data_IF_217248400437
#
_entry.id   IF_217248400437
#
_cell.length_a   1.000
_cell.length_b   1.000
_cell.length_c   1.000
_cell.angle_alpha   90.00
_cell.angle_beta   90.00
_cell.angle_gamma   90.00
#
_symmetry.space_group_name_H-M   'P 1'
#
loop_
_entity.id
_entity.type
_entity.pdbx_description
1 polymer ?
#
# COMPACT_ATOMS: atom_id res chain seq x y z
N UNK A 1 58.84 12.42 -35.63
CA UNK A 1 57.51 13.31 -35.10
C UNK A 1 57.97 13.38 -33.74
N UNK A 2 57.72 14.57 -33.21
CA UNK A 2 58.56 15.45 -32.23
C UNK A 2 57.94 15.15 -31.18
N UNK A 3 58.12 14.88 -29.89
CA UNK A 3 57.14 14.11 -28.79
C UNK A 3 57.32 15.28 -27.94
N UNK A 4 57.84 15.97 -28.23
CA UNK A 4 57.74 17.85 -27.65
C UNK A 4 56.41 18.43 -28.29
N UNK A 5 55.94 18.22 -29.26
CA UNK A 5 55.07 18.89 -29.63
C UNK A 5 53.65 18.25 -29.65
N UNK A 6 53.70 16.98 -29.29
CA UNK A 6 52.89 16.15 -28.98
C UNK A 6 52.09 16.29 -27.45
N UNK A 7 53.32 16.59 -26.73
CA UNK A 7 53.12 16.89 -25.44
C UNK A 7 52.88 18.29 -24.82
N UNK A 8 53.05 19.41 -25.82
CA UNK A 8 52.86 20.76 -25.53
C UNK A 8 50.94 21.00 -26.01
N UNK A 9 50.99 20.38 -26.75
CA UNK A 9 49.72 20.44 -27.74
C UNK A 9 48.96 19.44 -26.17
N UNK A 10 48.76 18.34 -25.82
CA UNK A 10 48.15 18.44 -24.58
C UNK A 10 48.22 18.91 -23.46
N UNK A 11 49.22 19.65 -23.02
CA UNK A 11 49.38 20.44 -22.11
C UNK A 11 48.60 21.85 -22.30
N UNK A 12 48.65 22.40 -23.34
CA UNK A 12 47.64 23.17 -23.63
C UNK A 12 45.98 23.15 -23.71
N UNK A 13 45.76 21.82 -24.27
CA UNK A 13 44.43 21.81 -23.90
C UNK A 13 43.90 20.91 -22.83
N UNK A 14 44.55 20.76 -21.88
CA UNK A 14 44.77 20.60 -20.22
C UNK A 14 43.56 21.73 -19.83
N UNK A 15 44.10 22.33 -19.93
CA UNK A 15 43.29 23.39 -19.44
C UNK A 15 41.82 24.11 -19.74
N UNK A 16 41.69 23.67 -21.47
CA UNK A 16 40.42 23.78 -21.83
C UNK A 16 39.16 22.20 -21.70
N UNK A 17 39.86 21.42 -21.89
CA UNK A 17 39.43 20.07 -22.17
C UNK A 17 38.77 19.77 -20.52
N UNK A 18 39.65 19.90 -19.63
CA UNK A 18 38.93 19.52 -18.02
C UNK A 18 38.17 20.31 -17.93
N UNK A 19 37.79 21.71 -17.97
CA UNK A 19 36.64 22.41 -17.66
C UNK A 19 35.53 21.80 -18.39
N UNK A 20 35.78 21.58 -19.79
CA UNK A 20 34.17 21.22 -20.43
C UNK A 20 33.98 19.66 -20.40
N UNK A 21 35.20 18.84 -19.57
CA UNK A 21 34.86 17.34 -19.71
C UNK A 21 33.88 17.27 -18.26
N UNK A 22 34.44 18.48 -16.92
CA UNK A 22 33.58 18.26 -15.77
C UNK A 22 32.49 19.32 -15.77
N UNK A 23 32.19 19.96 -16.59
CA UNK A 23 31.33 20.60 -16.99
C UNK A 23 29.86 19.99 -17.84
N UNK A 24 29.93 18.96 -18.75
CA UNK A 24 29.78 17.94 -19.05
C UNK A 24 29.26 16.93 -18.23
N UNK A 25 30.08 16.37 -17.30
CA UNK A 25 29.66 15.03 -16.32
C UNK A 25 28.69 15.91 -15.40
N UNK A 26 29.62 17.03 -14.46
CA UNK A 26 28.74 17.89 -13.43
C UNK A 26 26.89 17.58 -14.47
N UNK A 27 26.94 18.35 -15.45
CA UNK A 27 25.31 18.99 -16.23
C UNK A 27 24.63 17.11 -16.14
N UNK A 28 25.61 15.95 -16.62
CA UNK A 28 25.04 15.06 -16.86
C UNK A 28 24.66 14.13 -15.45
N UNK A 29 25.34 14.36 -14.48
CA UNK A 29 24.99 13.59 -12.99
C UNK A 29 23.77 14.24 -12.41
N UNK A 30 23.67 15.65 -12.41
CA UNK A 30 22.78 16.48 -11.90
C UNK A 30 21.04 15.91 -12.68
N UNK A 31 21.34 15.64 -13.73
CA UNK A 31 19.79 14.45 -14.45
C UNK A 31 19.57 13.28 -13.91
N UNK A 32 20.29 12.29 -13.60
CA UNK A 32 20.34 11.05 -13.13
C UNK A 32 19.98 10.89 -11.57
N UNK A 33 19.90 11.64 -10.80
CA UNK A 33 19.99 11.77 -8.91
C UNK A 33 18.49 13.10 -8.51
N UNK A 34 17.11 12.22 -8.06
CA UNK A 34 16.57 13.45 -7.46
C UNK A 34 17.58 14.19 -6.67
N UNK A 35 17.05 15.64 -6.61
CA UNK A 35 17.41 16.98 -5.85
C UNK A 35 17.27 16.59 -4.56
N UNK A 36 17.74 17.18 -3.89
CA UNK A 36 17.61 17.15 -2.66
C UNK A 36 16.23 17.91 -1.77
N UNK A 37 15.66 18.55 -2.72
CA UNK A 37 14.27 18.95 -2.85
C UNK A 37 13.45 18.37 -3.16
N UNK A 38 13.34 17.55 -4.70
CA UNK A 38 12.79 16.56 -5.07
C UNK A 38 12.47 14.94 -3.86
N UNK A 39 13.37 14.45 -3.64
CA UNK A 39 13.62 13.61 -3.08
C UNK A 39 12.66 14.08 -1.45
N UNK A 40 12.83 14.80 -1.05
CA UNK A 40 11.85 15.11 0.28
C UNK A 40 10.56 15.03 -0.54
N UNK A 41 10.30 15.78 -1.58
CA UNK A 41 8.68 16.47 -1.85
C UNK A 41 8.13 14.50 -2.08
N UNK A 42 9.23 13.96 -2.59
CA UNK A 42 8.66 12.04 -2.89
C UNK A 42 8.31 11.34 -1.61
N UNK A 43 9.33 11.61 -0.96
CA UNK A 43 8.91 11.14 0.54
C UNK A 43 8.40 11.65 1.47
N UNK A 44 7.36 13.15 1.13
CA UNK A 44 6.37 13.64 1.99
C UNK A 44 4.88 13.25 1.01
N UNK A 45 5.18 12.85 -0.42
CA UNK A 45 4.38 12.31 -1.20
C UNK A 45 3.57 10.91 -0.91
N UNK A 46 4.81 10.40 -0.25
CA UNK A 46 4.53 9.00 0.25
C UNK A 46 3.91 8.55 1.52
N UNK A 47 4.36 9.50 2.41
CA UNK A 47 3.67 9.58 3.58
C UNK A 47 1.94 10.24 3.51
N UNK A 48 1.78 11.37 2.81
CA UNK A 48 0.65 11.83 2.18
C UNK A 48 -0.63 10.75 1.58
N UNK A 49 0.22 9.50 0.84
CA UNK A 49 -0.61 8.77 0.43
C UNK A 49 -0.89 7.59 1.31
N UNK A 50 0.16 7.28 2.66
CA UNK A 50 -0.21 6.82 3.14
C UNK A 50 -1.55 7.14 4.70
N UNK A 51 -1.53 8.23 4.47
CA UNK A 51 -2.30 9.23 5.32
C UNK A 51 -3.79 9.05 4.71
N UNK A 52 -3.81 9.41 3.22
CA UNK A 52 -5.31 8.85 2.76
C UNK A 52 -5.58 7.41 2.46
N UNK A 53 -4.67 6.69 2.21
CA UNK A 53 -5.23 5.30 2.26
C UNK A 53 -5.67 4.39 3.83
N UNK A 54 -5.13 5.46 5.26
CA UNK A 54 -5.77 5.10 6.85
C UNK A 54 -7.16 5.99 6.71
N UNK A 55 -6.68 7.16 6.30
CA UNK A 55 -8.37 7.68 6.90
C UNK A 55 -9.20 6.91 5.64
N UNK A 56 -9.42 6.57 4.31
CA UNK A 56 -10.05 5.56 3.76
C UNK A 56 -10.37 4.55 4.41
N UNK A 57 -9.24 3.47 5.11
CA UNK A 57 -9.53 2.76 6.00
C UNK A 57 -10.73 2.99 7.05
N UNK A 58 -9.95 3.90 8.09
CA UNK A 58 -10.97 4.12 9.26
C UNK A 58 -12.71 4.28 8.53
N UNK A 59 -12.55 5.19 7.53
CA UNK A 59 -14.36 5.54 7.22
C UNK A 59 -14.93 3.95 6.79
N UNK A 60 -14.25 3.38 6.31
CA UNK A 60 -14.84 1.97 5.43
C UNK A 60 -15.40 1.02 6.54
N UNK A 61 -13.94 1.22 7.65
CA UNK A 61 -14.58 0.33 9.20
C UNK A 61 -15.68 1.26 9.87
N UNK A 62 -15.60 2.22 10.11
CA UNK A 62 -16.98 2.70 10.75
C UNK A 62 -18.25 2.54 10.09
N UNK A 63 -18.62 2.80 8.76
CA UNK A 63 -19.31 2.67 7.78
C UNK A 63 -19.70 0.92 8.54
N UNK A 64 -18.89 -0.01 8.23
CA UNK A 64 -18.76 -1.54 8.80
C UNK A 64 -19.51 -1.55 10.19
N UNK A 65 -18.88 -0.94 11.20
CA UNK A 65 -19.01 -1.26 12.76
C UNK A 65 -20.79 -0.51 12.99
N UNK A 66 -21.14 0.43 11.90
CA UNK A 66 -22.29 1.31 12.11
C UNK A 66 -23.58 -0.32 11.57
N UNK A 67 -22.96 -0.84 10.51
CA UNK A 67 -23.98 -1.80 10.22
C UNK A 67 -24.08 -2.76 11.46
N UNK A 68 -22.94 -3.46 11.70
CA UNK A 68 -22.83 -4.18 12.59
C UNK A 68 -23.91 -3.80 13.74
N UNK A 69 -23.50 -2.95 14.53
CA UNK A 69 -24.16 -2.48 15.83
C UNK A 69 -25.96 -1.85 15.59
N UNK A 70 -26.15 -1.66 14.25
CA UNK A 70 -27.55 -1.86 13.70
C UNK A 70 -27.78 -2.90 13.86
N UNK A 71 -27.20 -4.01 13.19
CA UNK A 71 -27.88 -5.27 13.32
C UNK A 71 -27.91 -6.08 14.55
N UNK A 72 -26.94 -5.73 15.44
CA UNK A 72 -27.12 -6.19 16.97
C UNK A 72 -28.36 -5.56 17.82
N UNK A 73 -28.38 -4.42 17.74
CA UNK A 73 -29.47 -3.64 18.16
C UNK A 73 -30.78 -3.64 17.61
N UNK A 74 -30.84 -4.34 16.66
CA UNK A 74 -32.48 -4.50 16.17
C UNK A 74 -33.63 -5.06 17.14
N UNK A 75 -34.19 -4.32 17.89
CA UNK A 75 -35.06 -4.86 18.39
C UNK A 75 -36.26 -6.15 17.50
N UNK A 76 -36.49 -5.85 16.72
CA UNK A 76 -37.37 -7.63 15.73
C UNK A 76 -35.94 -7.99 15.06
N UNK A 77 -36.82 -8.98 14.45
CA UNK A 77 -35.76 -10.15 13.49
C UNK A 77 -35.13 -9.51 12.93
N UNK A 78 -34.21 -9.67 12.34
CA UNK A 78 -32.87 -9.52 10.93
C UNK A 78 -33.54 -10.09 10.07
N UNK A 79 -33.43 -9.18 8.62
CA UNK A 79 -34.50 -9.44 7.61
C UNK A 79 -33.33 -9.38 6.44
N UNK A 80 -33.68 -10.16 5.81
CA UNK A 80 -32.91 -10.30 4.46
C UNK A 80 -31.67 -9.13 4.00
N UNK A 81 -32.20 -7.82 3.96
CA UNK A 81 -32.25 -6.79 3.72
C UNK A 81 -30.67 -6.39 4.76
N UNK A 82 -30.68 -6.72 5.96
CA UNK A 82 -29.99 -6.26 6.83
C UNK A 82 -28.90 -7.48 7.15
N UNK A 83 -28.39 -8.43 6.33
CA UNK A 83 -27.87 -9.63 5.90
C UNK A 83 -26.65 -9.21 4.67
N UNK A 84 -27.64 -8.42 4.05
CA UNK A 84 -26.95 -7.85 1.96
C UNK A 84 -26.23 -6.61 2.75
N UNK A 85 -26.89 -5.37 4.17
CA UNK A 85 -26.18 -4.74 4.45
C UNK A 85 -24.43 -5.08 4.97
N UNK A 86 -24.73 -5.62 5.91
CA UNK A 86 -23.92 -5.94 6.36
C UNK A 86 -22.07 -6.95 5.70
N UNK A 87 -22.76 -8.38 4.36
CA UNK A 87 -22.10 -8.45 3.92
C UNK A 87 -21.41 -7.39 2.94
N UNK A 88 -22.21 -6.72 2.15
CA UNK A 88 -21.73 -5.04 1.22
C UNK A 88 -20.66 -4.52 1.46
N UNK A 89 -21.19 -4.31 3.01
CA UNK A 89 -20.10 -2.96 3.51
C UNK A 89 -19.07 -3.79 4.20
N UNK A 90 -18.99 -4.86 4.62
CA UNK A 90 -17.70 -5.51 5.31
C UNK A 90 -16.66 -6.04 4.54
N UNK A 91 -17.62 -6.09 2.84
CA UNK A 91 -16.48 -6.79 1.94
C UNK A 91 -16.08 -4.88 1.27
N UNK A 92 -16.25 -4.19 1.17
CA UNK A 92 -16.16 -2.85 1.47
C UNK A 92 -14.78 -2.39 1.93
N UNK A 93 -14.81 -2.94 3.14
CA UNK A 93 -13.86 -2.60 4.07
C UNK A 93 -12.35 -3.71 3.68
N UNK A 94 -12.98 -5.17 3.64
CA UNK A 94 -11.67 -6.00 3.12
C UNK A 94 -11.00 -5.02 1.92
N UNK A 95 -12.16 -4.90 0.61
CA UNK A 95 -11.71 -4.55 -0.50
C UNK A 95 -10.43 -3.01 -0.44
N UNK A 96 -10.80 -2.32 0.62
CA UNK A 96 -10.43 -1.31 0.94
C UNK A 96 -8.49 -1.47 1.15
N UNK A 97 -8.83 -2.69 2.47
CA UNK A 97 -7.65 -3.71 2.28
C UNK A 97 -6.35 -3.39 1.67
N UNK A 98 -6.95 -4.18 0.39
CA UNK A 98 -6.74 -4.89 -0.59
C UNK A 98 -5.69 -3.78 -1.23
N UNK A 99 -6.55 -2.57 -1.68
CA UNK A 99 -6.26 -1.32 -2.29
C UNK A 99 -4.49 -1.00 -1.30
N UNK A 100 -4.78 -0.71 -0.07
CA UNK A 100 -3.85 -0.62 0.52
C UNK A 100 -2.64 -1.36 0.78
N UNK A 101 -3.13 -2.83 0.51
CA UNK A 101 -2.00 -3.83 -0.21
C UNK A 101 -0.83 -3.41 -0.94
N UNK A 102 -1.90 -3.48 -2.07
CA UNK A 102 -1.41 -3.02 -3.60
C UNK A 102 -0.59 -1.56 -3.40
N UNK A 103 -1.00 -0.81 -2.96
CA UNK A 103 -0.15 0.85 -2.49
C UNK A 103 1.16 0.33 -2.07
N UNK A 104 1.34 -0.69 -1.09
CA UNK A 104 2.68 -1.09 -0.29
C UNK A 104 3.27 -1.86 -1.31
N UNK A 105 2.96 -2.78 -2.30
CA UNK A 105 3.15 -3.63 -3.30
C UNK A 105 3.81 -2.31 -4.36
N UNK A 106 3.29 -1.63 -4.49
CA UNK A 106 3.60 -0.82 -6.02
C UNK A 106 4.66 0.45 -5.22
N UNK A 107 5.22 0.29 -3.45
CA UNK A 107 6.05 1.18 -3.53
C UNK A 107 5.72 2.26 -2.98
N UNK A 108 4.41 2.76 -3.20
CA UNK A 108 3.42 4.57 -2.89
C UNK A 108 3.02 4.95 -1.79
N UNK A 109 3.93 3.91 -1.00
CA UNK A 109 3.74 4.34 0.99
C UNK A 109 5.51 4.70 1.34
N UNK A 110 5.21 5.35 2.12
CA UNK A 110 6.31 5.34 3.41
C UNK A 110 6.76 4.02 3.76
N UNK A 111 7.87 4.05 4.58
CA UNK A 111 8.25 2.84 5.16
C UNK A 111 7.39 2.81 6.70
N UNK A 112 7.41 4.02 6.98
CA UNK A 112 7.26 3.86 8.12
C UNK A 112 5.44 3.66 8.72
N UNK A 113 4.85 4.42 7.57
CA UNK A 113 3.63 3.87 7.27
C UNK A 113 3.02 2.87 7.56
N UNK A 114 3.99 2.06 6.43
CA UNK A 114 3.62 0.93 6.24
C UNK A 114 4.07 -0.19 7.22
N UNK A 115 5.15 0.04 7.73
CA UNK A 115 5.21 -0.83 9.05
C UNK A 115 4.65 -0.90 10.40
N UNK A 116 4.42 0.45 10.67
CA UNK A 116 3.59 0.49 11.94
C UNK A 116 2.10 1.11 11.90
N UNK A 117 1.29 1.08 10.77
CA UNK A 117 0.02 1.44 10.71
C UNK A 117 -0.31 -0.01 9.96
N UNK A 118 -0.06 0.20 8.39
CA UNK A 118 -0.89 -0.37 7.32
C UNK A 118 -0.42 -1.74 7.84
N UNK A 119 0.76 -2.49 8.22
CA UNK A 119 1.13 -4.13 8.07
C UNK A 119 0.07 -4.54 9.29
N UNK A 120 0.31 -4.17 10.53
CA UNK A 120 -0.65 -4.24 11.55
C UNK A 120 -2.26 -4.50 11.58
N UNK A 121 -2.04 -3.78 10.88
CA UNK A 121 -4.07 -3.80 10.38
C UNK A 121 -4.28 -5.56 9.12
N UNK A 122 -3.56 -4.99 7.92
CA UNK A 122 -3.44 -6.35 7.21
C UNK A 122 -3.39 -7.39 7.73
N UNK A 123 -2.57 -7.41 8.56
CA UNK A 123 -1.90 -8.59 9.35
C UNK A 123 -3.16 -9.37 10.18
N UNK A 124 -3.81 -8.53 10.56
CA UNK A 124 -4.93 -8.58 12.03
C UNK A 124 -6.15 -9.19 10.80
N UNK A 125 -6.94 -8.47 9.98
CA UNK A 125 -7.43 -8.94 9.03
C UNK A 125 -7.42 -10.42 8.37
N UNK A 126 -6.06 -10.53 7.43
CA UNK A 126 -6.11 -11.66 7.00
C UNK A 126 -5.94 -12.85 8.00
N UNK A 127 -5.35 -12.68 9.57
CA UNK A 127 -5.39 -14.02 10.60
C UNK A 127 -6.64 -14.10 11.04
N UNK A 128 -7.47 -13.12 11.39
CA UNK A 128 -8.50 -12.63 12.51
C UNK A 128 -9.85 -12.07 11.82
N UNK A 129 -9.98 -10.97 11.32
CA UNK A 129 -11.18 -10.50 11.12
C UNK A 129 -11.70 -11.16 9.58
N UNK A 130 -11.13 -11.27 8.59
CA UNK A 130 -11.59 -11.74 7.39
C UNK A 130 -11.80 -13.05 7.36
N UNK A 131 -11.52 -14.37 8.41
CA UNK A 131 -12.19 -15.27 8.25
C UNK A 131 -13.39 -15.41 9.24
N UNK A 132 -12.81 -14.28 10.14
CA UNK A 132 -14.17 -14.51 11.08
C UNK A 132 -15.68 -13.92 10.47
N UNK A 133 -15.11 -12.83 9.48
CA UNK A 133 -16.24 -12.17 8.77
C UNK A 133 -17.05 -13.39 7.66
N UNK A 134 -16.58 -14.06 7.22
CA UNK A 134 -16.63 -15.13 6.59
C UNK A 134 -17.53 -16.20 7.32
N UNK A 135 -17.22 -16.61 8.64
CA UNK A 135 -18.00 -17.71 9.29
C UNK A 135 -19.12 -17.07 9.99
N UNK A 136 -18.93 -16.08 10.11
CA UNK A 136 -20.24 -15.19 10.82
C UNK A 136 -21.37 -15.03 9.73
N UNK A 137 -20.62 -14.46 8.41
CA UNK A 137 -22.39 -14.93 7.28
C UNK A 137 -22.78 -15.43 6.83
N UNK A 138 -21.87 -17.21 7.15
CA UNK A 138 -22.33 -18.10 6.96
C UNK A 138 -23.48 -18.57 8.22
N UNK A 139 -23.13 -18.41 9.31
CA UNK A 139 -23.91 -18.95 10.23
C UNK A 139 -24.62 -17.92 10.55
N UNK A 140 -25.34 -16.65 10.20
CA UNK A 140 -26.17 -15.72 9.83
C UNK A 140 -27.36 -16.13 8.70
N UNK A 141 -26.69 -16.48 7.52
CA UNK A 141 -27.23 -17.38 6.58
C UNK A 141 -28.08 -18.88 7.06
N UNK A 142 -27.64 -19.45 7.77
CA UNK A 142 -27.95 -20.70 8.23
C UNK A 142 -28.84 -20.69 9.16
N UNK A 143 -28.92 -19.66 10.09
CA UNK A 143 -30.11 -19.39 11.39
C UNK A 143 -31.31 -19.26 10.22
N UNK A 144 -31.16 -18.40 9.04
CA UNK A 144 -32.04 -17.35 8.43
C UNK A 144 -32.28 -17.72 7.09
N UNK A 145 -32.17 -19.33 7.25
CA UNK A 145 -32.71 -20.34 5.75
C UNK A 145 -32.27 -19.78 4.61
N UNK A 146 -31.46 -18.82 4.41
CA UNK A 146 -30.61 -18.00 2.99
C UNK A 146 -29.97 -18.80 2.72
N UNK A 147 -29.65 -19.26 1.11
CA UNK A 147 -28.80 -20.14 0.64
C UNK A 147 -27.62 -18.99 0.21
N UNK A 148 -26.32 -18.86 1.14
CA UNK A 148 -25.29 -18.26 0.95
C UNK A 148 -24.08 -19.37 0.56
N UNK A 149 -23.49 -19.37 -0.72
CA UNK A 149 -22.42 -19.79 -0.77
C UNK A 149 -20.88 -19.31 -1.06
N UNK A 150 -21.33 -18.00 0.15
CA UNK A 150 -19.82 -17.49 0.11
C UNK A 150 -18.48 -17.70 0.72
N UNK A 151 -17.51 -18.17 0.11
CA UNK A 151 -16.46 -18.72 1.10
C UNK A 151 -15.29 -17.43 1.12
N UNK A 152 -14.24 -17.49 2.32
CA UNK A 152 -12.69 -16.73 2.39
C UNK A 152 -11.94 -18.02 0.53
N UNK A 153 -11.72 -17.10 -0.25
CA UNK A 153 -10.77 -17.64 -0.97
C UNK A 153 -10.14 -16.58 -1.23
N UNK A 154 -8.63 -17.25 -1.01
CA UNK A 154 -7.13 -16.38 -0.79
C UNK A 154 -7.06 -15.82 -1.88
N UNK A 155 -7.47 -16.29 -3.24
CA UNK A 155 -7.04 -15.49 -4.59
C UNK A 155 -7.91 -14.29 -4.99
N UNK A 156 -8.65 -13.73 -3.83
CA UNK A 156 -9.81 -12.99 -3.56
C UNK A 156 -9.07 -11.58 -3.52
N UNK A 157 -8.26 -11.91 -2.39
CA UNK A 157 -7.00 -11.61 -1.41
C UNK A 157 -5.75 -11.20 -1.39
N UNK A 158 -5.16 -11.99 -2.82
CA UNK A 158 -4.03 -12.19 -2.58
C UNK A 158 -2.41 -11.52 -2.77
N UNK A 159 -3.13 -10.17 -2.65
CA UNK A 159 -2.52 -8.60 -2.47
C UNK A 159 -2.17 -8.66 -0.80
N UNK A 160 -3.08 -8.73 0.22
CA UNK A 160 -2.93 -8.81 1.49
C UNK A 160 -2.10 -10.25 1.83
N UNK A 161 -2.31 -11.13 1.30
CA UNK A 161 -1.54 -12.13 1.84
C UNK A 161 -0.39 -11.99 1.43
N UNK A 162 0.12 -11.85 0.10
CA UNK A 162 1.87 -11.39 -0.19
C UNK A 162 2.06 -10.67 0.74
N UNK A 163 1.59 -9.52 0.86
CA UNK A 163 2.31 -8.35 1.64
C UNK A 163 2.67 -8.72 3.08
N UNK A 164 1.66 -9.60 3.79
CA UNK A 164 2.04 -10.70 4.95
C UNK A 164 3.37 -11.43 4.66
N UNK A 165 3.33 -12.49 3.81
CA UNK A 165 4.32 -13.13 3.55
C UNK A 165 5.67 -12.42 3.60
N UNK A 166 5.64 -11.03 2.85
CA UNK A 166 7.09 -10.60 2.54
C UNK A 166 7.30 -9.82 3.33
N UNK A 167 6.91 -8.98 3.98
CA UNK A 167 7.38 -7.96 5.26
C UNK A 167 7.25 -8.72 6.41
N UNK A 168 6.39 -10.10 6.77
CA UNK A 168 6.81 -10.59 8.28
C UNK A 168 8.03 -11.20 8.41
N UNK A 169 8.73 -11.91 7.03
CA UNK A 169 9.85 -12.13 7.36
C UNK A 169 10.82 -11.47 7.35
N UNK A 170 10.87 -10.24 7.22
CA UNK A 170 11.73 -8.79 7.57
C UNK A 170 11.72 -8.37 8.99
N UNK A 171 11.00 -8.97 10.08
CA UNK A 171 11.10 -8.57 11.44
C UNK A 171 11.78 -9.96 12.42
N UNK A 172 12.62 -10.49 11.89
CA UNK A 172 13.35 -11.55 12.74
C UNK A 172 14.66 -11.60 12.14
#
# INVERSE_FOLDING_TARGET
>A
MNYRFFLDFLRDYEKVLIPIITFVLGFFFSRFTLSLSERKQYEQKLFENGIELMEAQNSRFQEFAAVLHKYINKTGEPTLDDFFDISTVGEKYFYQLKISSDAIIAGKVSKEVRDNTLMPNIKEAVTKSLPTFYSTLQAIAAKKNIVYNGELKRENYESMYYVIERYAQQRN
#
